data_IF_145706958017
#
_entry.id   IF_145706958017
#
_cell.length_a   1.000
_cell.length_b   1.000
_cell.length_c   1.000
_cell.angle_alpha   90.00
_cell.angle_beta   90.00
_cell.angle_gamma   90.00
#
_symmetry.space_group_name_H-M   'P 1'
#
loop_
_entity.id
_entity.type
_entity.pdbx_description
1 polymer ?
#
# COMPACT_ATOMS: atom_id res chain seq x y z
N UNK A 1 28.21 50.40 61.43
CA UNK A 1 29.29 49.80 60.26
C UNK A 1 29.29 48.71 60.63
N UNK A 2 28.62 47.46 60.72
CA UNK A 2 29.20 45.90 61.07
C UNK A 2 29.07 44.83 59.92
N UNK A 3 29.98 44.12 59.41
CA UNK A 3 30.36 43.69 58.19
C UNK A 3 29.79 42.50 58.91
N UNK A 4 29.08 41.81 58.22
CA UNK A 4 28.54 40.06 58.78
C UNK A 4 29.24 39.62 57.65
N UNK A 5 30.28 38.79 57.50
CA UNK A 5 31.18 37.44 57.21
C UNK A 5 29.99 36.58 57.23
N UNK A 6 28.93 35.57 56.53
CA UNK A 6 28.85 34.02 56.17
C UNK A 6 29.75 33.15 55.80
N UNK A 7 30.28 32.64 56.80
CA UNK A 7 31.10 31.75 56.23
C UNK A 7 30.38 30.84 55.56
N UNK A 8 30.24 29.86 54.55
CA UNK A 8 30.15 28.23 54.06
C UNK A 8 30.97 27.75 54.65
N UNK A 9 30.44 26.83 55.35
CA UNK A 9 31.15 25.42 55.91
C UNK A 9 30.79 24.43 54.58
N UNK A 10 32.21 24.78 53.72
CA UNK A 10 32.13 23.28 52.86
C UNK A 10 32.12 21.82 53.87
N UNK A 11 31.08 21.11 53.76
CA UNK A 11 31.32 19.48 54.41
C UNK A 11 31.99 19.49 53.64
N UNK A 12 33.16 18.58 54.24
CA UNK A 12 34.01 17.54 52.98
C UNK A 12 33.70 16.56 53.39
N UNK A 13 32.81 15.55 52.19
CA UNK A 13 32.31 14.46 52.24
C UNK A 13 33.61 13.40 52.20
N UNK A 14 33.97 12.27 53.17
CA UNK A 14 34.81 11.23 53.52
C UNK A 14 34.59 10.51 52.34
N UNK A 15 35.63 10.10 51.87
CA UNK A 15 35.99 9.51 50.52
C UNK A 15 35.67 8.03 50.78
N UNK A 16 35.40 7.30 51.83
CA UNK A 16 34.71 6.77 52.15
C UNK A 16 33.46 6.10 51.61
N UNK A 17 32.96 7.45 52.25
CA UNK A 17 31.16 7.39 52.42
C UNK A 17 30.62 8.06 50.36
N UNK A 18 31.34 8.02 49.77
CA UNK A 18 31.22 7.92 48.53
C UNK A 18 31.73 6.72 47.54
N UNK A 19 32.61 6.14 47.81
CA UNK A 19 32.49 4.80 47.56
C UNK A 19 31.44 3.98 48.18
N UNK A 20 30.75 3.82 49.51
CA UNK A 20 29.10 3.53 49.82
C UNK A 20 28.29 3.93 48.96
N UNK A 21 27.93 5.14 48.61
CA UNK A 21 27.33 5.54 47.60
C UNK A 21 27.11 5.14 46.37
N UNK A 22 28.05 5.35 45.91
CA UNK A 22 28.17 4.74 44.28
C UNK A 22 27.88 3.00 44.00
N UNK A 23 28.34 2.30 45.05
CA UNK A 23 27.62 0.89 45.30
C UNK A 23 25.78 0.86 45.79
N UNK A 24 25.67 1.60 46.21
CA UNK A 24 24.24 1.48 46.52
C UNK A 24 23.54 2.36 45.51
N UNK A 25 23.47 3.38 44.49
CA UNK A 25 23.19 3.41 42.89
C UNK A 25 23.84 2.82 42.34
N UNK A 26 24.56 1.97 42.18
CA UNK A 26 24.67 0.79 41.12
C UNK A 26 23.90 -0.25 41.70
N UNK A 27 23.49 -1.01 43.09
CA UNK A 27 23.07 -1.74 43.76
C UNK A 27 21.20 -1.79 43.57
N UNK A 28 20.48 0.07 43.63
CA UNK A 28 19.53 0.05 42.90
C UNK A 28 19.22 0.02 41.43
N UNK A 29 20.40 0.37 40.61
CA UNK A 29 20.11 0.55 39.23
C UNK A 29 19.79 -1.34 39.02
N UNK A 30 20.56 -2.24 39.53
CA UNK A 30 20.32 -3.47 39.09
C UNK A 30 19.08 -4.01 39.73
N UNK A 31 18.74 -3.61 41.03
CA UNK A 31 16.81 -4.04 41.52
C UNK A 31 16.05 -3.76 40.51
N UNK A 32 16.60 -2.26 39.73
CA UNK A 32 15.15 -2.10 38.54
C UNK A 32 15.12 -2.96 37.27
N UNK A 33 16.24 -3.71 37.14
CA UNK A 33 16.19 -4.46 35.61
C UNK A 33 15.56 -5.63 36.24
N UNK A 34 15.20 -6.29 37.47
CA UNK A 34 14.46 -7.57 37.61
C UNK A 34 13.08 -6.89 37.53
N UNK A 35 12.51 -6.23 37.60
CA UNK A 35 10.97 -6.08 37.69
C UNK A 35 10.30 -6.47 35.67
N UNK A 36 11.27 -6.77 35.27
CA UNK A 36 10.90 -7.66 33.82
C UNK A 36 10.55 -8.51 34.02
N UNK A 37 10.28 -9.08 34.92
CA UNK A 37 9.74 -10.77 34.78
C UNK A 37 8.62 -11.29 33.95
N UNK A 38 8.12 -10.65 33.45
CA UNK A 38 6.83 -10.79 32.36
C UNK A 38 7.17 -10.69 30.87
N UNK A 39 8.44 -10.45 30.71
CA UNK A 39 8.51 -10.61 29.31
C UNK A 39 8.83 -11.32 28.76
N UNK A 40 8.05 -12.52 28.15
CA UNK A 40 8.15 -13.51 27.17
C UNK A 40 8.91 -13.02 25.81
N UNK A 41 10.48 -13.06 26.15
CA UNK A 41 11.25 -13.62 24.79
C UNK A 41 11.20 -14.15 23.79
N UNK A 42 10.03 -15.10 23.97
CA UNK A 42 9.12 -16.12 23.17
C UNK A 42 8.61 -15.30 21.85
N UNK A 43 7.74 -14.08 22.09
CA UNK A 43 7.17 -13.24 21.24
C UNK A 43 8.38 -11.84 20.73
N UNK A 44 9.82 -12.26 20.91
CA UNK A 44 10.26 -11.78 20.15
C UNK A 44 11.24 -12.62 18.59
N UNK A 45 11.25 -14.10 19.00
CA UNK A 45 11.41 -14.68 17.77
C UNK A 45 11.19 -14.60 16.48
N UNK A 46 11.57 -14.09 15.26
CA UNK A 46 11.44 -13.80 14.54
C UNK A 46 10.80 -15.13 13.62
N UNK A 47 10.76 -16.28 13.73
CA UNK A 47 10.49 -17.11 13.54
C UNK A 47 8.75 -17.23 14.02
N UNK A 48 8.68 -16.72 14.73
CA UNK A 48 7.28 -16.47 15.51
C UNK A 48 6.00 -15.46 14.81
N UNK A 49 7.04 -14.84 14.16
CA UNK A 49 6.09 -13.73 13.12
C UNK A 49 5.38 -14.32 12.07
N UNK A 50 6.35 -15.22 11.58
CA UNK A 50 6.23 -16.28 10.12
C UNK A 50 5.41 -17.51 10.83
N UNK A 51 5.29 -17.90 12.03
CA UNK A 51 4.68 -18.80 12.61
C UNK A 51 3.31 -19.28 12.01
N UNK A 52 2.97 -20.34 11.43
CA UNK A 52 2.13 -20.97 11.15
C UNK A 52 0.48 -20.99 12.21
N UNK A 53 0.01 -19.73 12.60
CA UNK A 53 -0.63 -19.30 13.12
C UNK A 53 -1.91 -19.18 11.83
N UNK A 54 -2.31 -20.26 11.62
CA UNK A 54 -3.27 -20.18 10.53
C UNK A 54 -4.60 -19.37 11.16
N UNK A 55 -4.61 -18.21 11.01
CA UNK A 55 -5.13 -17.10 11.54
C UNK A 55 -6.87 -17.22 10.66
N UNK A 56 -6.35 -17.44 9.37
CA UNK A 56 -7.49 -18.13 8.76
C UNK A 56 -7.69 -18.94 7.68
N UNK A 57 -7.58 -20.50 7.70
CA UNK A 57 -6.90 -21.10 6.79
C UNK A 57 -8.14 -20.44 5.34
N UNK A 58 -7.76 -20.50 4.03
CA UNK A 58 -8.19 -20.26 3.21
C UNK A 58 -9.65 -20.95 2.67
N UNK A 59 -11.03 -20.34 3.02
CA UNK A 59 -11.97 -21.35 2.84
C UNK A 59 -11.69 -22.16 1.51
N UNK A 60 -12.33 -23.27 1.91
CA UNK A 60 -12.81 -24.41 0.83
C UNK A 60 -13.53 -23.90 -0.42
N UNK A 61 -13.47 -23.19 -1.56
CA UNK A 61 -14.57 -23.03 -2.38
C UNK A 61 -15.03 -23.91 -2.80
N UNK A 62 -16.47 -24.06 -2.55
CA UNK A 62 -17.66 -24.83 -2.96
C UNK A 62 -17.57 -25.09 -4.50
N UNK A 63 -17.88 -25.84 -5.19
CA UNK A 63 -18.17 -26.27 -6.48
C UNK A 63 -19.08 -25.69 -6.61
N UNK A 64 -19.32 -24.82 -7.88
CA UNK A 64 -20.01 -24.10 -8.15
C UNK A 64 -20.97 -24.69 -9.95
N UNK A 65 -21.94 -25.01 -10.11
CA UNK A 65 -22.13 -25.68 -11.19
C UNK A 65 -22.58 -24.31 -11.82
N UNK A 66 -21.75 -24.22 -12.72
CA UNK A 66 -21.97 -23.16 -14.19
C UNK A 66 -23.44 -23.48 -14.61
N UNK A 67 -24.56 -22.78 -14.08
CA UNK A 67 -25.78 -22.54 -14.71
C UNK A 67 -25.42 -21.56 -16.39
N UNK A 68 -24.60 -21.09 -16.99
CA UNK A 68 -24.03 -20.33 -17.89
C UNK A 68 -22.46 -20.91 -18.28
N UNK A 69 -22.92 -21.00 -19.98
CA UNK A 69 -21.39 -21.17 -20.26
C UNK A 69 -21.27 -20.07 -21.15
N UNK A 70 -19.85 -19.40 -20.67
CA UNK A 70 -19.88 -18.08 -22.09
C UNK A 70 -18.69 -18.88 -22.92
N UNK A 71 -19.14 -18.41 -24.75
CA UNK A 71 -17.78 -18.57 -25.01
C UNK A 71 -16.98 -17.39 -25.40
N UNK A 72 -16.01 -17.17 -25.58
CA UNK A 72 -15.18 -15.90 -26.33
C UNK A 72 -15.65 -16.15 -27.69
N UNK A 73 -16.28 -15.19 -28.27
CA UNK A 73 -16.39 -15.19 -29.96
C UNK A 73 -15.15 -14.07 -30.49
N UNK A 74 -14.16 -13.28 -30.23
CA UNK A 74 -13.14 -12.85 -30.41
C UNK A 74 -12.44 -11.65 -29.40
N UNK A 75 -11.43 -11.34 -29.56
CA UNK A 75 -10.97 -10.62 -29.06
C UNK A 75 -9.48 -9.68 -29.70
N UNK A 76 -9.49 -8.45 -29.09
CA UNK A 76 -8.47 -7.06 -29.74
C UNK A 76 -8.03 -6.76 -28.83
N UNK A 77 -6.85 -6.36 -29.38
CA UNK A 77 -5.60 -5.38 -28.63
C UNK A 77 -6.19 -4.00 -28.95
N UNK A 78 -6.01 -3.28 -27.55
CA UNK A 78 -5.72 -1.63 -27.80
C UNK A 78 -4.66 -0.72 -27.36
N UNK A 79 -3.62 -0.69 -27.43
CA UNK A 79 -2.52 0.02 -27.70
C UNK A 79 -1.81 -0.77 -25.87
N UNK A 80 -0.89 -0.10 -24.81
CA UNK A 80 -0.68 -1.01 -24.11
C UNK A 80 -1.92 -0.63 -23.20
N UNK A 81 -3.17 -0.46 -22.72
CA UNK A 81 -3.84 -0.81 -21.64
C UNK A 81 -4.05 0.23 -21.21
N UNK A 82 -4.36 0.00 -19.46
CA UNK A 82 -4.83 1.22 -18.53
C UNK A 82 -3.54 2.30 -18.55
N UNK A 83 -2.36 1.21 -18.62
CA UNK A 83 -1.06 1.54 -18.29
C UNK A 83 -0.90 1.76 -16.09
N UNK A 84 -0.29 2.93 -15.67
CA UNK A 84 0.16 2.57 -14.24
C UNK A 84 -0.73 3.15 -13.54
N UNK A 85 -1.94 4.07 -13.80
CA UNK A 85 -2.39 4.81 -13.39
C UNK A 85 -3.74 3.94 -13.25
N UNK A 86 -4.95 4.36 -12.27
CA UNK A 86 -5.85 4.08 -11.99
C UNK A 86 -7.22 4.64 -12.89
N UNK A 87 -7.10 4.31 -13.88
CA UNK A 87 -7.69 4.68 -15.33
C UNK A 87 -9.20 3.55 -15.04
N UNK A 88 -10.07 4.10 -14.80
CA UNK A 88 -11.67 4.01 -15.59
C UNK A 88 -11.62 3.70 -17.00
N UNK A 89 -10.89 2.87 -17.71
CA UNK A 89 -10.44 3.21 -19.55
C UNK A 89 -11.96 2.25 -19.86
N UNK A 90 -13.47 2.24 -20.06
CA UNK A 90 -14.35 1.81 -20.73
C UNK A 90 -14.58 1.39 -21.51
N UNK A 91 -14.30 0.17 -22.58
CA UNK A 91 -15.22 0.47 -23.92
C UNK A 91 -16.58 0.68 -23.94
N UNK A 92 -16.57 1.60 -25.12
CA UNK A 92 -18.78 1.76 -24.92
C UNK A 92 -18.75 1.13 -26.60
N UNK A 93 -19.92 0.72 -26.89
CA UNK A 93 -20.82 -0.16 -28.21
C UNK A 93 -21.75 1.05 -28.77
N UNK A 94 -21.82 1.54 -29.57
CA UNK A 94 -22.58 2.05 -30.64
C UNK A 94 -23.10 1.48 -31.09
N UNK A 95 -24.27 1.10 -32.11
CA UNK A 95 -24.94 0.22 -32.44
C UNK A 95 -24.22 -1.11 -32.91
N UNK A 96 -23.51 -1.68 -34.20
CA UNK A 96 -22.43 -2.51 -34.28
C UNK A 96 -21.05 -2.35 -33.61
N UNK A 97 -20.52 -1.06 -33.56
CA UNK A 97 -18.81 -0.44 -33.69
C UNK A 97 -19.08 -0.88 -32.00
N UNK A 98 -17.64 -0.73 -31.08
CA UNK A 98 -17.17 -1.07 -30.27
C UNK A 98 -15.77 -0.11 -30.44
N UNK A 99 -15.78 0.98 -29.51
CA UNK A 99 -14.85 1.73 -29.66
C UNK A 99 -14.18 1.51 -27.66
N UNK A 100 -12.51 1.54 -27.88
CA UNK A 100 -11.90 1.43 -27.01
C UNK A 100 -10.88 2.29 -26.98
N UNK A 101 -10.06 2.53 -25.87
CA UNK A 101 -9.22 3.36 -26.01
C UNK A 101 -8.05 2.60 -24.79
N UNK A 102 -6.82 3.17 -24.95
CA UNK A 102 -5.48 3.16 -24.02
C UNK A 102 -4.61 4.26 -23.57
N UNK A 103 -3.99 4.36 -22.25
CA UNK A 103 -3.66 5.07 -21.96
C UNK A 103 -1.99 6.03 -22.26
N UNK A 104 -2.13 5.31 -23.33
CA UNK A 104 -0.76 5.58 -24.30
C UNK A 104 -1.17 6.60 -25.49
N UNK A 105 -2.58 6.88 -25.22
CA UNK A 105 -3.14 7.95 -26.57
C UNK A 105 -4.31 6.79 -27.61
N UNK A 106 -3.73 5.81 -27.49
CA UNK A 106 -4.43 5.04 -28.98
C UNK A 106 -6.11 4.87 -28.65
N UNK A 107 -6.99 5.35 -29.95
CA UNK A 107 -8.41 5.22 -29.84
C UNK A 107 -8.41 3.95 -31.30
N UNK A 108 -9.36 3.30 -30.89
CA UNK A 108 -9.85 2.43 -31.96
C UNK A 108 -11.17 1.43 -31.86
N UNK A 109 -11.54 1.77 -33.24
CA UNK A 109 -12.96 1.11 -33.32
C UNK A 109 -12.73 -0.21 -34.11
N UNK A 110 -13.83 -1.20 -33.73
CA UNK A 110 -13.63 -2.58 -33.92
C UNK A 110 -15.28 -2.48 -34.74
N UNK A 111 -15.72 -3.89 -35.63
CA UNK A 111 -16.89 -4.23 -35.67
C UNK A 111 -17.00 -5.27 -34.54
N UNK A 112 -18.08 -5.31 -33.55
CA UNK A 112 -18.97 -6.15 -32.59
C UNK A 112 -19.00 -7.29 -32.94
N UNK A 113 -19.21 -7.68 -34.24
CA UNK A 113 -19.65 -8.93 -34.74
C UNK A 113 -18.54 -10.10 -35.05
N UNK A 114 -17.07 -9.15 -35.46
CA UNK A 114 -16.33 -10.52 -35.82
C UNK A 114 -14.83 -9.73 -35.12
N UNK A 115 -14.84 -8.39 -34.22
CA UNK A 115 -13.47 -8.00 -33.88
C UNK A 115 -12.96 -7.54 -34.82
N UNK A 116 -13.15 -7.37 -36.36
CA UNK A 116 -12.71 -6.23 -37.25
C UNK A 116 -11.91 -4.84 -36.61
N UNK A 117 -10.92 -4.66 -37.11
CA UNK A 117 -10.58 -3.11 -36.71
C UNK A 117 -11.06 -2.47 -37.97
N UNK A 118 -12.13 -1.34 -37.74
CA UNK A 118 -12.55 -0.18 -38.01
C UNK A 118 -11.58 0.60 -38.29
N UNK A 119 -10.84 1.34 -37.57
CA UNK A 119 -10.13 2.35 -37.65
C UNK A 119 -9.26 2.27 -35.98
N UNK A 120 -8.02 3.08 -36.39
CA UNK A 120 -7.67 3.75 -35.06
C UNK A 120 -6.36 4.08 -35.21
N UNK A 121 -6.63 5.18 -34.01
CA UNK A 121 -5.67 7.02 -34.15
C UNK A 121 -5.29 6.80 -32.89
N UNK A 122 -4.32 7.43 -32.43
CA UNK A 122 -3.22 8.25 -32.00
C UNK A 122 -2.97 9.29 -31.74
N UNK A 123 -3.55 9.91 -30.31
CA UNK A 123 -3.85 11.14 -29.70
C UNK A 123 -1.65 11.52 -29.15
N UNK A 124 -1.14 12.60 -29.24
CA UNK A 124 -0.03 12.73 -28.20
C UNK A 124 -0.13 13.07 -26.85
N UNK A 125 -1.55 12.48 -26.32
CA UNK A 125 -1.99 12.55 -25.14
C UNK A 125 -2.07 11.70 -24.35
N UNK A 126 -2.27 11.77 -22.84
CA UNK A 126 -2.10 10.29 -22.19
C UNK A 126 -4.05 10.39 -22.16
N UNK A 127 -4.31 9.12 -22.23
CA UNK A 127 -5.77 9.28 -21.99
C UNK A 127 -6.34 8.58 -20.48
N UNK A 128 -7.06 9.48 -19.70
CA UNK A 128 -7.21 8.97 -18.45
C UNK A 128 -8.65 8.66 -18.16
N UNK A 129 -9.57 9.46 -19.31
CA UNK A 129 -10.93 9.10 -18.92
C UNK A 129 -11.82 7.83 -19.72
N UNK A 130 -12.74 7.06 -19.69
CA UNK A 130 -13.35 6.14 -20.77
C UNK A 130 -14.01 6.97 -22.01
N UNK A 131 -13.99 6.00 -22.85
CA UNK A 131 -14.73 6.11 -23.93
C UNK A 131 -16.32 6.60 -23.96
N UNK A 132 -16.51 7.53 -24.64
CA UNK A 132 -18.07 7.78 -24.78
C UNK A 132 -18.46 7.73 -26.79
N UNK A 133 -19.09 7.10 -26.89
CA UNK A 133 -19.54 7.28 -28.48
C UNK A 133 -21.11 7.91 -28.71
N UNK A 134 -21.95 8.19 -29.23
CA UNK A 134 -22.82 8.51 -30.01
C UNK A 134 -22.84 9.75 -31.38
N UNK A 135 -24.07 9.59 -32.39
CA UNK A 135 -23.80 10.79 -32.98
C UNK A 135 -23.18 10.67 -33.69
N UNK A 136 -22.42 10.18 -34.04
CA UNK A 136 -21.33 10.14 -35.00
C UNK A 136 -20.15 10.12 -34.35
N UNK A 137 -19.74 10.55 -33.07
CA UNK A 137 -18.84 11.31 -32.32
C UNK A 137 -17.88 10.12 -31.48
N UNK A 138 -17.07 10.29 -30.99
CA UNK A 138 -16.00 9.56 -30.24
C UNK A 138 -15.31 10.67 -29.16
N UNK A 139 -15.23 10.55 -28.00
CA UNK A 139 -14.88 11.11 -26.53
C UNK A 139 -14.32 10.27 -25.94
N UNK A 140 -13.23 10.96 -25.99
CA UNK A 140 -11.82 10.20 -24.55
C UNK A 140 -11.53 11.63 -23.80
N UNK A 141 -11.43 11.14 -22.38
CA UNK A 141 -11.04 12.16 -21.73
C UNK A 141 -9.37 12.11 -21.72
N UNK A 142 -8.58 13.02 -21.47
CA UNK A 142 -7.26 13.11 -21.73
C UNK A 142 -6.59 13.61 -20.42
N UNK A 143 -5.18 13.79 -19.90
CA UNK A 143 -4.69 14.73 -19.15
C UNK A 143 -4.16 15.77 -20.10
N UNK A 144 -4.40 16.88 -19.65
CA UNK A 144 -3.59 17.89 -19.67
C UNK A 144 -2.27 18.37 -19.12
#
# INVERSE_FOLDING_TARGET
>A
MTSSKHSLASSQLNPSNRLAARWSVLLLLAASLTNCAGFDTGKLNPSNWFGDDEVNPPTELIRIDAEVSLRREWDASVGNGQGKIFNLITPVLDGARLFAASADGTVAAYSANDGALLWRERLDETITGGVGAGYGLVLVGTEA
#
